data_IF_207913221124
#
_entry.id   IF_207913221124
#
_cell.length_a   1.000
_cell.length_b   1.000
_cell.length_c   1.000
_cell.angle_alpha   90.00
_cell.angle_beta   90.00
_cell.angle_gamma   90.00
#
_symmetry.space_group_name_H-M   'P 1'
#
loop_
_entity.id
_entity.type
_entity.pdbx_description
1 polymer ?
#
# COMPACT_ATOMS: atom_id res chain seq x y z
N UNK A 1 -45.27 -22.64 -36.17
CA UNK A 1 -45.27 -22.46 -34.72
C UNK A 1 -43.85 -22.98 -34.73
N UNK A 2 -42.96 -22.24 -34.12
CA UNK A 2 -41.89 -22.60 -32.98
C UNK A 2 -41.17 -23.83 -33.15
N UNK A 3 -39.57 -23.38 -33.68
CA UNK A 3 -38.74 -23.17 -32.61
C UNK A 3 -37.41 -23.04 -33.66
N UNK A 4 -36.84 -21.93 -33.31
CA UNK A 4 -35.92 -21.59 -33.53
C UNK A 4 -34.98 -21.29 -32.31
N UNK A 5 -34.05 -21.66 -31.90
CA UNK A 5 -32.82 -21.08 -30.60
C UNK A 5 -32.42 -22.35 -29.51
N UNK A 6 -31.59 -22.37 -29.75
CA UNK A 6 -30.15 -22.96 -29.34
C UNK A 6 -29.08 -23.34 -29.85
N UNK A 7 -28.64 -21.95 -30.55
CA UNK A 7 -26.94 -22.02 -30.59
C UNK A 7 -26.02 -20.52 -30.33
N UNK A 8 -26.46 -20.59 -29.27
CA UNK A 8 -25.74 -19.06 -28.22
C UNK A 8 -25.29 -19.31 -27.32
N UNK A 9 -25.25 -20.93 -26.43
CA UNK A 9 -24.78 -21.29 -25.46
C UNK A 9 -22.79 -21.57 -25.48
N UNK A 10 -22.47 -21.81 -26.40
CA UNK A 10 -21.45 -22.34 -26.68
C UNK A 10 -20.27 -21.03 -27.15
N UNK A 11 -20.66 -19.56 -27.07
CA UNK A 11 -19.78 -18.61 -27.36
C UNK A 11 -19.93 -17.89 -26.54
N UNK A 12 -19.50 -18.61 -25.44
CA UNK A 12 -19.56 -17.13 -24.06
C UNK A 12 -18.38 -17.51 -22.93
N UNK A 13 -17.21 -18.68 -23.85
CA UNK A 13 -16.14 -19.24 -22.84
C UNK A 13 -14.99 -19.01 -23.59
N UNK A 14 -14.87 -18.05 -25.11
CA UNK A 14 -13.69 -17.44 -25.70
C UNK A 14 -13.47 -16.50 -25.32
N UNK A 15 -13.62 -15.38 -24.32
CA UNK A 15 -13.12 -14.16 -24.31
C UNK A 15 -11.33 -14.55 -23.72
N UNK A 16 -10.19 -14.12 -24.83
CA UNK A 16 -8.91 -14.37 -24.33
C UNK A 16 -8.82 -13.60 -22.88
N UNK A 17 -8.20 -14.45 -21.56
CA UNK A 17 -7.75 -13.68 -20.63
C UNK A 17 -6.58 -13.10 -21.07
N UNK A 18 -6.44 -12.04 -20.68
CA UNK A 18 -5.18 -11.02 -20.22
C UNK A 18 -3.90 -12.21 -20.58
N UNK A 19 -2.88 -12.14 -21.03
CA UNK A 19 -1.99 -12.63 -20.13
C UNK A 19 -1.65 -12.09 -18.66
N UNK A 20 -1.07 -13.27 -17.74
CA UNK A 20 -0.50 -13.18 -16.47
C UNK A 20 0.25 -12.21 -16.54
N UNK A 21 -0.13 -10.58 -15.37
CA UNK A 21 1.00 -9.87 -15.50
C UNK A 21 2.20 -9.97 -14.60
N UNK A 22 3.72 -9.78 -15.14
CA UNK A 22 4.29 -9.75 -14.41
C UNK A 22 4.60 -9.85 -12.68
N UNK A 23 3.49 -9.30 -12.20
CA UNK A 23 3.33 -9.13 -11.09
C UNK A 23 2.98 -10.63 -10.68
N UNK A 24 1.63 -11.19 -11.02
CA UNK A 24 0.70 -12.22 -11.06
C UNK A 24 1.98 -13.73 -11.32
N UNK A 25 2.84 -13.05 -11.95
CA UNK A 25 3.58 -14.24 -12.18
C UNK A 25 4.82 -14.48 -11.49
N UNK A 26 5.37 -13.42 -10.71
CA UNK A 26 6.01 -13.42 -9.53
C UNK A 26 5.17 -13.71 -8.29
N UNK A 27 3.84 -12.98 -7.89
CA UNK A 27 3.33 -13.79 -6.60
C UNK A 27 2.72 -15.40 -6.55
N UNK A 28 2.69 -15.72 -7.81
CA UNK A 28 2.74 -17.31 -8.60
C UNK A 28 3.84 -18.49 -8.06
N UNK A 29 5.63 -17.37 -8.10
CA UNK A 29 6.69 -17.85 -8.02
C UNK A 29 7.06 -17.87 -5.98
N UNK A 30 5.91 -17.17 -5.27
CA UNK A 30 6.18 -17.10 -3.75
C UNK A 30 6.06 -18.19 -3.12
N UNK A 31 6.76 -18.33 -2.07
CA UNK A 31 6.60 -19.65 -1.15
C UNK A 31 5.06 -19.56 -0.98
N UNK A 32 4.27 -21.09 -0.86
CA UNK A 32 2.75 -20.75 -0.59
C UNK A 32 2.48 -20.53 0.73
N UNK A 33 3.17 -20.45 1.48
CA UNK A 33 2.73 -19.81 2.92
C UNK A 33 2.87 -18.11 2.57
N UNK A 34 3.78 -17.73 1.71
CA UNK A 34 3.70 -16.23 1.95
C UNK A 34 2.24 -15.88 0.71
N UNK A 35 1.89 -16.56 0.07
CA UNK A 35 1.23 -16.45 -0.68
C UNK A 35 -0.43 -16.42 -0.58
N UNK A 36 -0.52 -17.79 0.87
CA UNK A 36 -1.70 -17.60 1.77
C UNK A 36 -2.16 -16.43 2.79
N UNK A 37 -0.28 -15.72 3.14
CA UNK A 37 -0.56 -14.30 4.12
C UNK A 37 -1.32 -12.74 2.83
N UNK A 38 -0.41 -13.44 1.70
CA UNK A 38 -0.78 -12.47 0.87
C UNK A 38 -2.22 -12.48 0.02
N UNK A 39 -3.05 -13.44 0.23
CA UNK A 39 -3.93 -14.14 -0.65
C UNK A 39 -4.97 -13.17 -0.56
N UNK A 40 -5.53 -12.19 0.49
CA UNK A 40 -6.94 -11.33 0.61
C UNK A 40 -6.35 -9.96 0.04
N UNK A 41 -4.80 -10.09 -0.49
CA UNK A 41 -4.43 -8.83 -1.87
C UNK A 41 -4.50 -8.96 -3.25
N UNK A 42 -4.35 -8.06 -3.81
CA UNK A 42 -4.12 -8.17 -5.45
C UNK A 42 -2.32 -8.55 -5.54
N UNK A 43 -2.40 -9.24 -6.62
CA UNK A 43 -1.12 -9.68 -7.00
C UNK A 43 0.11 -8.32 -6.46
N UNK A 44 -0.40 -7.12 -7.17
CA UNK A 44 0.38 -6.13 -7.25
C UNK A 44 0.93 -5.15 -5.98
N UNK A 45 -0.63 -5.21 -4.95
CA UNK A 45 -0.07 -5.06 -3.55
C UNK A 45 1.09 -5.50 -2.91
N UNK A 46 0.22 -7.89 -3.24
CA UNK A 46 1.44 -8.50 -2.45
C UNK A 46 3.03 -8.24 -2.83
N UNK A 47 3.06 -7.99 -4.04
CA UNK A 47 4.21 -7.57 -4.64
C UNK A 47 5.22 -6.23 -4.13
N UNK A 48 4.30 -5.01 -3.11
CA UNK A 48 4.69 -4.05 -2.93
C UNK A 48 5.21 -4.33 -1.60
N UNK A 49 4.18 -5.16 -0.76
CA UNK A 49 4.39 -5.52 0.62
C UNK A 49 6.02 -6.36 0.61
N UNK A 50 6.04 -7.50 0.15
CA UNK A 50 7.18 -8.16 -0.16
C UNK A 50 8.28 -7.44 -0.13
N UNK A 51 8.41 -5.83 -1.87
CA UNK A 51 9.29 -5.18 -1.37
C UNK A 51 9.67 -4.14 -0.06
N UNK A 52 8.30 -3.82 0.39
CA UNK A 52 8.74 -3.19 1.96
C UNK A 52 9.21 -3.57 2.54
N UNK A 53 9.22 -5.39 2.63
CA UNK A 53 9.31 -6.69 3.96
C UNK A 53 11.07 -6.25 3.23
N UNK A 54 11.15 -6.67 2.15
CA UNK A 54 13.18 -6.32 2.11
C UNK A 54 13.63 -5.32 2.29
N UNK A 55 12.88 -4.20 1.87
CA UNK A 55 13.50 -3.24 2.48
C UNK A 55 13.79 -2.85 4.10
N UNK A 56 12.67 -3.05 5.07
CA UNK A 56 12.54 -3.28 6.16
C UNK A 56 13.70 -3.78 6.88
N UNK A 57 13.77 -5.06 6.23
CA UNK A 57 14.97 -5.89 6.88
C UNK A 57 16.47 -5.77 6.53
N UNK A 58 16.56 -4.87 5.31
CA UNK A 58 18.04 -4.12 4.69
C UNK A 58 17.99 -3.32 6.38
N UNK A 59 17.60 -2.75 6.43
CA UNK A 59 17.20 -1.32 7.21
C UNK A 59 17.23 -1.76 8.73
N UNK A 60 16.95 -2.80 9.39
CA UNK A 60 17.59 -3.66 10.45
C UNK A 60 18.60 -4.54 10.15
N UNK A 61 19.36 -4.47 9.32
CA UNK A 61 20.64 -5.06 8.97
C UNK A 61 20.84 -6.28 8.59
N UNK A 62 19.75 -6.99 8.32
CA UNK A 62 19.68 -8.27 8.17
C UNK A 62 19.36 -8.43 6.37
N UNK A 63 20.48 -8.28 5.27
CA UNK A 63 20.11 -7.98 4.00
C UNK A 63 19.78 -9.77 3.63
N UNK A 64 20.25 -10.64 4.20
CA UNK A 64 19.58 -12.22 4.15
C UNK A 64 19.30 -13.07 5.08
N UNK A 65 17.89 -12.47 5.40
CA UNK A 65 16.71 -12.53 6.08
C UNK A 65 16.51 -13.94 5.70
N UNK A 66 16.25 -14.77 7.00
CA UNK A 66 15.44 -16.48 7.02
C UNK A 66 14.42 -16.33 6.64
N UNK A 67 13.77 -17.05 6.01
CA UNK A 67 12.33 -17.09 5.71
C UNK A 67 11.21 -16.88 6.44
N UNK A 68 11.98 -17.27 7.72
CA UNK A 68 11.00 -16.83 9.07
C UNK A 68 11.22 -15.59 9.48
N UNK A 69 12.35 -15.11 9.38
CA UNK A 69 12.77 -13.85 9.82
C UNK A 69 11.56 -13.14 8.76
N UNK A 70 11.59 -13.49 7.58
CA UNK A 70 11.05 -12.60 6.76
C UNK A 70 9.18 -12.14 6.57
N UNK A 71 9.06 -13.60 7.18
CA UNK A 71 7.59 -13.58 7.71
C UNK A 71 7.18 -13.47 8.93
N UNK A 72 8.19 -13.19 9.63
CA UNK A 72 7.92 -12.68 10.87
C UNK A 72 7.58 -10.93 10.57
N UNK A 73 8.53 -10.25 9.62
CA UNK A 73 8.55 -8.60 9.40
C UNK A 73 7.58 -8.75 8.40
N UNK A 74 6.89 -9.31 7.36
CA UNK A 74 5.60 -9.60 6.99
C UNK A 74 4.67 -9.24 7.52
N UNK A 75 4.34 -10.33 8.85
CA UNK A 75 2.97 -9.97 9.89
C UNK A 75 3.30 -8.85 10.58
N UNK A 76 3.76 -8.27 10.42
CA UNK A 76 4.07 -7.10 11.39
C UNK A 76 3.44 -6.01 10.61
N UNK A 77 4.12 -6.14 9.24
CA UNK A 77 3.76 -4.58 8.00
C UNK A 77 2.00 -5.14 7.89
N UNK A 78 1.87 -6.46 7.48
CA UNK A 78 0.39 -6.58 7.63
C UNK A 78 -0.61 -6.48 8.48
N UNK A 79 -0.51 -6.13 9.80
CA UNK A 79 -1.12 -5.86 10.58
C UNK A 79 -1.09 -4.62 10.70
N UNK A 80 -3.00 -4.00 10.65
CA UNK A 80 -3.43 -2.73 10.45
C UNK A 80 -2.41 -1.90 11.94
N UNK A 81 -2.41 -0.66 11.44
CA UNK A 81 -1.15 0.38 12.68
C UNK A 81 -2.71 0.39 13.33
N UNK A 82 -2.71 -0.26 14.78
CA UNK A 82 -3.40 0.16 15.91
C UNK A 82 -2.56 2.04 16.46
N UNK A 83 -3.32 2.60 15.45
CA UNK A 83 -2.51 4.10 15.46
C UNK A 83 -3.26 4.53 14.62
N UNK A 84 -4.66 4.86 15.44
CA UNK A 84 -5.34 6.04 15.28
C UNK A 84 -4.65 7.25 15.96
N UNK A 85 -3.14 7.27 15.73
CA UNK A 85 -3.04 9.16 15.03
C UNK A 85 -3.59 9.62 14.39
N UNK A 86 -4.57 9.78 14.30
CA UNK A 86 -5.15 11.45 13.99
C UNK A 86 -4.27 12.75 14.37
N UNK A 87 -3.15 12.46 12.96
CA UNK A 87 -2.31 13.53 12.77
C UNK A 87 -3.70 14.47 12.15
N UNK A 88 -4.22 15.49 13.12
CA UNK A 88 -4.82 16.63 13.00
C UNK A 88 -3.73 17.70 12.77
N UNK A 89 -2.70 17.78 11.67
CA UNK A 89 -2.11 18.85 11.69
C UNK A 89 -2.56 19.59 10.50
N UNK A 90 -3.93 20.03 11.12
CA UNK A 90 -4.48 21.42 10.91
C UNK A 90 -3.55 22.29 10.87
N UNK A 91 -2.25 22.06 10.13
CA UNK A 91 -1.63 23.39 9.22
C UNK A 91 -1.92 24.23 8.00
N UNK A 92 -2.79 24.80 8.47
CA UNK A 92 -3.24 25.67 7.58
C UNK A 92 -2.49 26.53 7.24
N UNK A 93 -2.01 26.95 5.95
CA UNK A 93 -1.92 28.07 5.14
C UNK A 93 -1.11 29.42 6.02
N UNK A 94 -0.41 29.41 6.82
CA UNK A 94 0.17 30.52 7.43
C UNK A 94 1.16 30.96 7.66
N UNK A 95 2.06 31.81 6.60
CA UNK A 95 3.01 32.26 6.80
C UNK A 95 3.32 32.68 8.89
N UNK A 96 4.35 32.87 9.31
CA UNK A 96 4.53 33.46 10.31
C UNK A 96 4.27 34.83 9.88
N UNK A 97 2.93 35.41 10.82
CA UNK A 97 3.38 37.30 10.47
C UNK A 97 4.45 37.65 11.73
N UNK A 98 6.06 38.02 10.40
CA UNK A 98 6.91 38.95 11.15
C UNK A 98 6.40 39.34 12.09
N UNK A 99 6.73 39.39 13.29
CA UNK A 99 6.04 39.83 14.14
C UNK A 99 7.07 40.94 13.85
N UNK A 100 7.22 42.57 14.01
CA UNK A 100 7.70 44.00 14.12
C UNK A 100 8.63 43.84 15.38
N UNK A 101 10.12 43.45 15.25
CA UNK A 101 11.25 43.75 16.40
C UNK A 101 11.16 44.76 16.81
N UNK A 102 10.09 45.63 16.70
CA UNK A 102 10.03 47.38 17.30
C UNK A 102 8.65 47.53 18.14
N UNK A 103 8.97 47.64 19.60
CA UNK A 103 8.18 48.26 20.33
C UNK A 103 7.27 49.96 19.49
N UNK A 104 6.28 49.96 19.47
CA UNK A 104 5.76 51.29 19.52
C UNK A 104 6.34 52.57 20.89
N UNK A 105 6.46 53.28 19.73
CA UNK A 105 6.64 54.37 21.36
C UNK A 105 5.94 54.71 22.02
N UNK A 106 5.97 55.16 23.42
CA UNK A 106 5.19 55.44 23.96
C UNK A 106 4.21 56.72 23.58
N UNK A 107 2.85 57.15 24.33
CA UNK A 107 1.75 58.34 23.29
C UNK A 107 2.61 59.78 24.38
N UNK A 108 3.08 60.56 23.22
CA UNK A 108 3.40 61.83 23.78
C UNK A 108 2.32 62.12 24.61
N UNK A 109 2.02 62.49 25.73
CA UNK A 109 1.57 63.60 26.51
C UNK A 109 1.62 64.80 26.48
N UNK A 110 1.31 65.41 25.46
CA UNK A 110 1.11 66.91 25.07
C UNK A 110 -0.46 67.40 25.01
#
# INVERSE_FOLDING_TARGET
MLVTGVAWAQDQARLPQPPPTAEEQAFARLAPDIQAMLGHLTAARAMQMVRQTEQHLIALGMPHATGEQFRTVLRTLLQPPMSSVSSASAGATSFPPLSPLVPPPPPSLR
#
